data_IF_112320974803
#
_entry.id   IF_112320974803
#
_cell.length_a   1.000
_cell.length_b   1.000
_cell.length_c   1.000
_cell.angle_alpha   90.00
_cell.angle_beta   90.00
_cell.angle_gamma   90.00
#
_symmetry.space_group_name_H-M   'P 1'
#
loop_
_entity.id
_entity.type
_entity.pdbx_description
1 polymer ?
#
# COMPACT_ATOMS: atom_id res chain seq x y z
N UNK A 1 44.62 47.99 43.28
CA UNK A 1 42.88 47.57 42.78
C UNK A 1 42.61 49.51 42.53
N UNK A 2 42.55 49.62 41.64
CA UNK A 2 41.81 48.71 39.99
C UNK A 2 42.26 48.86 39.00
N UNK A 3 41.90 48.43 37.94
CA UNK A 3 42.91 47.88 36.66
C UNK A 3 42.36 48.48 35.44
N UNK A 4 43.11 48.72 34.28
CA UNK A 4 43.02 49.58 33.49
C UNK A 4 41.69 48.66 32.54
N UNK A 5 41.22 49.55 32.14
CA UNK A 5 39.71 49.46 30.87
C UNK A 5 40.64 49.07 29.39
N UNK A 6 40.73 48.07 28.87
CA UNK A 6 40.92 48.16 27.38
C UNK A 6 39.91 47.23 26.69
N UNK A 7 39.36 47.88 25.66
CA UNK A 7 38.11 47.53 24.50
C UNK A 7 39.01 46.66 23.18
N UNK A 8 39.02 45.66 23.29
CA UNK A 8 39.09 45.11 21.89
C UNK A 8 37.22 44.85 21.08
N UNK A 9 37.44 45.44 19.74
CA UNK A 9 36.45 45.40 19.18
C UNK A 9 36.25 43.64 19.15
N UNK A 10 34.59 43.40 18.66
CA UNK A 10 34.62 41.94 18.51
C UNK A 10 34.20 41.88 16.97
N UNK A 11 35.31 41.27 16.10
CA UNK A 11 34.97 41.01 14.85
C UNK A 11 33.87 39.96 14.42
N UNK A 12 32.86 40.27 13.52
CA UNK A 12 31.45 39.05 13.56
C UNK A 12 31.90 38.44 12.54
N UNK A 13 32.56 37.69 12.37
CA UNK A 13 32.83 36.64 11.43
C UNK A 13 31.30 36.00 11.14
N UNK A 14 30.87 36.81 10.45
CA UNK A 14 29.35 36.28 9.51
C UNK A 14 29.72 34.61 8.68
N UNK A 15 29.97 33.86 9.20
CA UNK A 15 29.69 32.37 8.41
C UNK A 15 28.99 32.20 7.34
N UNK A 16 29.34 32.27 6.39
CA UNK A 16 28.26 31.61 4.98
C UNK A 16 28.78 30.40 4.62
N UNK A 17 27.63 29.56 5.39
CA UNK A 17 27.88 27.99 4.99
C UNK A 17 27.15 28.20 3.74
N UNK A 18 28.03 28.34 2.68
CA UNK A 18 27.11 27.95 1.35
C UNK A 18 27.02 25.79 1.74
N UNK A 19 25.73 25.99 1.87
CA UNK A 19 25.08 24.46 1.92
C UNK A 19 24.84 24.47 0.45
N UNK A 20 25.69 23.72 -0.14
CA UNK A 20 25.78 23.07 -1.11
C UNK A 20 24.64 22.45 -1.78
N UNK A 21 23.46 22.94 -2.23
CA UNK A 21 22.16 22.71 -2.77
C UNK A 21 22.20 21.32 -3.82
N UNK A 22 22.59 20.12 -3.29
CA UNK A 22 23.06 18.87 -4.21
C UNK A 22 21.18 18.79 -4.71
N UNK A 23 21.06 19.49 -6.37
CA UNK A 23 20.34 19.44 -6.89
C UNK A 23 19.64 17.49 -7.76
N UNK A 24 19.34 16.87 -6.40
CA UNK A 24 18.72 15.89 -7.32
C UNK A 24 18.02 15.71 -8.50
N UNK A 25 18.68 15.70 -9.44
CA UNK A 25 17.78 15.57 -10.78
C UNK A 25 16.69 14.46 -10.71
N UNK A 26 15.68 14.68 -11.04
CA UNK A 26 14.57 13.95 -10.94
C UNK A 26 14.96 12.61 -11.62
N UNK A 27 15.33 11.54 -10.75
CA UNK A 27 15.46 10.51 -11.51
C UNK A 27 14.22 9.81 -12.32
N UNK A 28 13.95 10.09 -13.60
CA UNK A 28 12.53 9.50 -14.65
C UNK A 28 12.97 8.01 -13.69
N UNK A 29 11.49 7.78 -13.81
CA UNK A 29 10.74 6.55 -12.95
C UNK A 29 10.86 5.70 -14.79
N UNK A 30 11.52 4.70 -14.19
CA UNK A 30 11.36 3.55 -16.07
C UNK A 30 10.24 3.33 -15.87
N UNK A 31 9.32 3.58 -16.93
CA UNK A 31 7.65 3.40 -17.25
C UNK A 31 8.12 1.88 -17.49
N UNK A 32 7.06 1.18 -16.56
CA UNK A 32 7.40 -0.48 -16.62
C UNK A 32 6.82 -0.72 -18.16
N UNK A 33 7.71 -1.97 -18.63
CA UNK A 33 7.33 -2.40 -19.37
C UNK A 33 6.12 -3.85 -19.81
N UNK A 34 6.04 -4.32 -18.65
CA UNK A 34 5.03 -5.55 -18.13
C UNK A 34 4.51 -5.17 -17.11
N UNK A 35 2.99 -5.02 -17.54
CA UNK A 35 2.28 -4.25 -16.75
C UNK A 35 0.74 -5.35 -16.98
N UNK A 36 0.84 -6.04 -15.61
CA UNK A 36 -0.68 -6.72 -15.49
C UNK A 36 -1.77 -5.69 -14.87
N UNK A 37 -2.60 -5.71 -15.47
CA UNK A 37 -4.25 -4.82 -15.02
C UNK A 37 -5.15 -5.61 -14.92
N UNK A 38 -6.29 -4.99 -14.53
CA UNK A 38 -7.19 -5.66 -13.88
C UNK A 38 -8.25 -6.24 -15.37
N UNK A 39 -7.92 -7.83 -15.36
CA UNK A 39 -8.18 -8.12 -17.12
C UNK A 39 -9.98 -8.29 -16.94
N UNK A 40 -10.50 -7.76 -18.32
CA UNK A 40 -12.05 -8.46 -18.89
C UNK A 40 -13.26 -8.19 -17.93
N UNK A 41 -12.63 -7.77 -16.97
CA UNK A 41 -14.41 -7.69 -16.18
C UNK A 41 -14.33 -6.04 -15.37
N UNK A 42 -15.33 -5.54 -15.99
CA UNK A 42 -15.60 -3.99 -15.49
C UNK A 42 -16.45 -3.87 -14.35
N UNK A 43 -15.65 -4.33 -13.15
CA UNK A 43 -15.70 -4.64 -11.61
C UNK A 43 -16.76 -3.32 -10.91
N UNK A 44 -17.83 -2.79 -10.77
CA UNK A 44 -18.58 -1.72 -9.62
C UNK A 44 -17.61 -1.66 -8.64
N UNK A 45 -17.04 -0.65 -8.30
CA UNK A 45 -16.21 -0.11 -7.43
C UNK A 45 -17.14 -0.63 -5.70
N UNK A 46 -16.28 -1.39 -5.16
CA UNK A 46 -16.97 -2.13 -3.49
C UNK A 46 -16.96 -0.78 -2.83
N UNK A 47 -18.46 -0.42 -1.97
CA UNK A 47 -18.27 0.53 -1.81
C UNK A 47 -18.34 0.42 0.26
N UNK A 48 -18.44 -0.42 0.44
CA UNK A 48 -18.39 -1.15 1.46
C UNK A 48 -17.51 -2.50 2.28
N UNK A 49 -17.61 -2.61 3.57
CA UNK A 49 -17.17 -4.10 4.39
C UNK A 49 -18.12 -5.16 3.72
N UNK A 50 -19.31 -5.15 3.99
CA UNK A 50 -20.30 -6.03 3.56
C UNK A 50 -20.40 -6.60 2.48
N UNK A 51 -20.33 -5.51 1.49
CA UNK A 51 -20.45 -5.75 -0.11
C UNK A 51 -19.25 -6.64 -0.30
N UNK A 52 -17.71 -5.84 0.16
CA UNK A 52 -16.73 -6.82 0.03
C UNK A 52 -16.62 -8.58 0.87
N UNK A 53 -17.22 -8.32 2.44
CA UNK A 53 -17.50 -9.38 2.56
C UNK A 53 -18.26 -10.40 1.94
N UNK A 54 -19.50 -10.03 1.60
CA UNK A 54 -20.22 -10.85 0.72
C UNK A 54 -19.86 -11.97 -0.52
N UNK A 55 -19.17 -10.69 -1.42
CA UNK A 55 -18.83 -11.13 -2.47
C UNK A 55 -17.40 -12.17 -2.20
N UNK A 56 -16.17 -11.91 -1.13
CA UNK A 56 -15.62 -12.89 -0.74
C UNK A 56 -15.95 -14.76 -0.29
N UNK A 57 -17.07 -14.02 0.28
CA UNK A 57 -17.89 -15.46 1.23
C UNK A 57 -18.43 -16.01 0.22
N UNK A 58 -18.58 -15.54 -1.21
CA UNK A 58 -19.53 -15.95 -2.52
C UNK A 58 -17.97 -16.88 -3.17
N UNK A 59 -16.78 -15.69 -3.51
CA UNK A 59 -15.64 -16.33 -4.30
C UNK A 59 -14.54 -17.53 -3.47
N UNK A 60 -14.51 -17.33 -2.47
CA UNK A 60 -13.80 -18.37 -1.63
C UNK A 60 -14.42 -19.19 -0.44
N UNK A 61 -15.62 -19.00 -0.07
CA UNK A 61 -16.60 -19.69 1.17
C UNK A 61 -16.38 -19.13 2.16
N UNK A 62 -16.44 -19.52 3.19
CA UNK A 62 -17.11 -19.23 4.72
C UNK A 62 -15.08 -18.46 5.53
N UNK A 63 -14.51 -17.19 6.04
CA UNK A 63 -13.31 -17.25 6.33
C UNK A 63 -13.03 -18.49 7.62
N UNK A 64 -12.18 -19.16 7.52
CA UNK A 64 -11.29 -19.71 8.65
C UNK A 64 -10.52 -18.72 9.35
N UNK A 65 -11.67 -18.88 11.03
CA UNK A 65 -11.40 -17.82 12.24
C UNK A 65 -9.90 -18.54 13.13
N UNK A 66 -8.68 -17.69 12.93
CA UNK A 66 -7.71 -18.14 13.29
C UNK A 66 -7.35 -17.20 14.55
N UNK A 67 -6.53 -15.96 14.05
CA UNK A 67 -6.46 -14.79 14.46
C UNK A 67 -6.74 -13.53 14.04
N UNK A 68 -7.02 -13.80 12.35
CA UNK A 68 -7.89 -12.72 12.07
C UNK A 68 -9.22 -13.46 11.13
N UNK A 69 -9.99 -12.93 10.33
CA UNK A 69 -10.73 -14.14 9.16
C UNK A 69 -9.94 -13.82 7.94
N UNK A 70 -9.92 -15.29 7.58
CA UNK A 70 -9.31 -15.32 6.68
C UNK A 70 -9.62 -16.50 5.87
N UNK A 71 -10.15 -15.51 4.15
CA UNK A 71 -9.97 -16.50 3.22
C UNK A 71 -9.07 -17.39 2.48
N UNK A 72 -9.30 -17.94 2.04
CA UNK A 72 -8.36 -18.95 1.34
C UNK A 72 -8.29 -19.11 -0.17
N UNK A 73 -7.55 -18.25 -0.72
CA UNK A 73 -7.40 -18.01 -2.22
C UNK A 73 -6.38 -19.47 -2.53
N UNK A 74 -7.16 -19.93 -4.41
CA UNK A 74 -6.55 -21.02 -4.74
C UNK A 74 -4.87 -20.58 -5.25
N UNK A 75 -4.71 -19.42 -5.68
CA UNK A 75 -3.26 -18.80 -6.23
C UNK A 75 -3.40 -17.22 -6.08
N UNK A 76 -2.73 -16.48 -6.71
CA UNK A 76 -1.87 -15.32 -6.95
C UNK A 76 -3.51 -14.66 -7.85
N UNK A 77 -3.49 -15.35 -8.60
CA UNK A 77 -4.76 -15.00 -9.90
C UNK A 77 -5.87 -14.58 -9.16
N UNK A 78 -6.26 -15.43 -8.02
CA UNK A 78 -7.45 -15.25 -7.76
C UNK A 78 -7.25 -14.37 -6.28
N UNK A 79 -6.18 -14.06 -6.09
CA UNK A 79 -6.08 -12.84 -5.04
C UNK A 79 -6.41 -11.52 -6.00
N UNK A 80 -5.52 -11.32 -6.80
CA UNK A 80 -5.02 -10.30 -8.19
C UNK A 80 -6.77 -9.71 -8.32
N UNK A 81 -7.84 -10.81 -8.94
CA UNK A 81 -8.46 -10.78 -9.47
C UNK A 81 -9.50 -10.12 -8.18
N UNK A 82 -9.50 -10.54 -6.62
CA UNK A 82 -10.22 -10.12 -5.62
C UNK A 82 -10.23 -8.60 -5.57
N UNK A 83 -8.79 -8.10 -5.71
CA UNK A 83 -7.96 -6.56 -5.24
C UNK A 83 -8.87 -5.54 -6.87
N UNK A 84 -9.38 -5.82 -7.70
CA UNK A 84 -9.96 -5.64 -9.08
C UNK A 84 -11.00 -5.73 -8.55
N UNK A 85 -11.54 -6.48 -8.07
CA UNK A 85 -13.08 -6.24 -7.34
C UNK A 85 -13.14 -4.95 -6.42
N UNK A 86 -12.60 -4.62 -5.88
CA UNK A 86 -12.01 -3.66 -4.66
C UNK A 86 -12.14 -2.37 -5.14
N UNK A 87 -11.42 -2.50 -6.13
CA UNK A 87 -10.45 -1.02 -7.15
C UNK A 87 -11.52 -0.79 -7.70
N UNK A 88 -11.92 -1.59 -8.64
CA UNK A 88 -12.96 -0.95 -9.80
C UNK A 88 -12.72 -1.40 -10.74
N UNK A 89 -11.35 -2.33 -11.14
CA UNK A 89 -10.54 -2.65 -12.15
C UNK A 89 -9.29 -1.58 -12.49
N UNK A 90 -9.38 -0.84 -11.31
CA UNK A 90 -8.22 0.34 -11.97
C UNK A 90 -6.76 0.16 -11.60
N UNK A 91 -6.79 -1.03 -10.66
CA UNK A 91 -5.38 -1.27 -9.85
C UNK A 91 -4.45 -1.85 -11.40
N UNK A 92 -3.12 -1.87 -11.19
CA UNK A 92 -2.21 -1.91 -12.00
C UNK A 92 -0.86 -2.21 -11.16
N UNK A 93 -0.37 -3.71 -11.32
CA UNK A 93 0.79 -4.39 -11.46
C UNK A 93 1.68 -4.57 -12.04
N UNK A 94 2.96 -3.94 -11.89
CA UNK A 94 4.54 -4.39 -12.13
C UNK A 94 5.30 -5.57 -12.63
N UNK A 95 4.78 -6.49 -13.12
CA UNK A 95 5.44 -7.21 -13.24
C UNK A 95 6.72 -7.83 -13.76
N UNK A 96 7.81 -6.56 -13.73
CA UNK A 96 9.08 -6.64 -13.97
C UNK A 96 9.85 -6.63 -12.48
N UNK A 97 9.62 -6.80 -11.57
CA UNK A 97 10.47 -6.87 -10.62
C UNK A 97 9.75 -8.64 -10.07
N UNK A 98 10.44 -9.36 -10.64
CA UNK A 98 10.41 -10.68 -10.75
C UNK A 98 11.08 -11.30 -9.44
N UNK A 99 10.71 -12.21 -8.34
CA UNK A 99 9.49 -12.58 -7.94
C UNK A 99 8.25 -12.33 -7.40
N UNK A 100 8.46 -10.65 -6.78
CA UNK A 100 7.56 -9.91 -6.01
C UNK A 100 7.19 -8.71 -6.84
N UNK A 101 6.09 -9.10 -7.91
CA UNK A 101 5.55 -7.57 -8.74
C UNK A 101 5.34 -6.46 -7.90
N UNK A 102 5.37 -5.69 -8.15
CA UNK A 102 5.19 -4.23 -7.41
C UNK A 102 3.68 -3.39 -8.15
N UNK A 103 3.00 -3.07 -6.78
CA UNK A 103 1.67 -2.61 -7.41
C UNK A 103 2.11 -0.87 -7.88
N UNK A 104 1.44 -0.64 -8.89
CA UNK A 104 2.24 0.49 -9.46
C UNK A 104 0.45 1.85 -8.98
N UNK A 105 -0.36 1.02 -8.87
CA UNK A 105 -1.19 2.03 -7.66
C UNK A 105 -1.00 2.62 -6.44
N UNK A 106 -1.62 2.99 -5.73
CA UNK A 106 -2.14 2.77 -4.54
C UNK A 106 -2.23 1.67 -3.92
N UNK A 107 -1.09 1.23 -3.13
CA UNK A 107 -1.67 -0.43 -2.20
C UNK A 107 -2.79 -0.15 -1.39
N UNK A 108 -3.31 0.46 -0.90
CA UNK A 108 -4.68 1.07 0.26
C UNK A 108 -5.62 1.71 -0.55
N UNK A 109 -6.70 1.12 -0.73
CA UNK A 109 -8.47 1.61 -0.91
C UNK A 109 -8.94 1.70 0.27
N UNK A 110 -9.11 3.03 0.20
CA UNK A 110 -10.73 3.40 1.18
C UNK A 110 -11.88 3.07 0.92
N UNK A 111 -12.88 2.58 1.20
CA UNK A 111 -13.97 1.92 0.99
C UNK A 111 -14.74 3.15 1.28
N UNK A 112 -15.57 3.44 0.18
CA UNK A 112 -15.98 4.99 0.21
C UNK A 112 -17.44 5.05 1.72
N UNK A 113 -17.78 3.98 1.51
CA UNK A 113 -19.41 3.71 2.84
C UNK A 113 -19.14 3.98 3.95
N UNK A 114 -18.30 3.05 4.38
CA UNK A 114 -17.98 2.92 5.74
C UNK A 114 -16.38 3.15 6.21
N UNK A 115 -15.24 3.23 5.30
CA UNK A 115 -14.18 3.83 5.77
C UNK A 115 -13.29 2.97 6.57
N UNK A 116 -13.86 1.57 6.09
CA UNK A 116 -12.45 -0.04 5.85
C UNK A 116 -11.96 0.38 5.29
N UNK A 117 -10.88 0.07 5.21
CA UNK A 117 -9.71 0.08 4.68
C UNK A 117 -8.81 -1.13 3.93
N UNK A 118 -8.97 -1.28 2.38
CA UNK A 118 -8.07 -3.19 2.09
C UNK A 118 -6.78 -2.28 1.65
N UNK A 119 -5.94 -3.27 1.71
CA UNK A 119 -4.36 -3.38 1.76
C UNK A 119 -4.45 -4.38 0.72
N UNK A 120 -3.29 -3.79 -0.34
CA UNK A 120 -2.82 -5.20 -1.24
C UNK A 120 -1.41 -5.28 -0.72
N UNK A 121 -0.82 -6.30 -0.90
CA UNK A 121 0.77 -6.75 -1.06
C UNK A 121 1.06 -8.12 -1.76
N UNK A 122 1.81 -7.82 -2.75
CA UNK A 122 2.19 -8.27 -3.75
C UNK A 122 3.09 -9.68 -3.12
N UNK A 123 3.75 -9.63 -2.29
CA UNK A 123 4.56 -10.50 -1.40
C UNK A 123 4.12 -10.29 0.26
N UNK A 124 3.99 -11.41 0.69
CA UNK A 124 4.11 -12.36 1.96
C UNK A 124 5.10 -13.56 2.00
N UNK A 125 5.31 -13.54 3.89
CA UNK A 125 5.61 -14.46 4.65
C UNK A 125 5.79 -15.76 4.07
N UNK A 126 3.94 -16.01 4.05
CA UNK A 126 3.71 -17.33 3.66
C UNK A 126 3.70 -17.86 2.26
N UNK A 127 4.23 -16.50 1.37
CA UNK A 127 4.63 -16.63 0.13
C UNK A 127 2.69 -15.82 -0.64
N UNK A 128 3.06 -15.70 -1.98
CA UNK A 128 1.77 -15.13 -2.77
C UNK A 128 1.25 -13.85 -2.37
N UNK A 129 0.01 -12.90 -2.74
CA UNK A 129 -0.40 -12.21 -2.68
C UNK A 129 -1.37 -12.20 -1.65
N UNK A 130 -1.41 -11.14 -1.16
CA UNK A 130 -2.52 -11.02 0.09
C UNK A 130 -3.28 -9.37 0.14
N UNK A 131 -4.61 -9.63 0.31
CA UNK A 131 -5.38 -8.66 1.01
C UNK A 131 -5.85 -8.33 2.22
N UNK A 132 -5.39 -7.34 2.97
CA UNK A 132 -5.83 -7.33 4.28
C UNK A 132 -6.84 -5.81 4.46
N UNK A 133 -7.97 -6.35 5.28
CA UNK A 133 -9.16 -5.24 5.37
C UNK A 133 -9.41 -5.31 6.85
N UNK A 134 -9.26 -3.99 7.16
CA UNK A 134 -9.65 -3.68 8.26
C UNK A 134 -10.52 -3.13 8.50
N UNK A 135 -12.08 -4.47 9.11
CA UNK A 135 -13.05 -3.46 8.96
C UNK A 135 -13.84 -2.31 10.33
N UNK A 136 -14.06 -1.12 9.63
CA UNK A 136 -14.16 -0.37 10.99
C UNK A 136 -15.44 -0.46 11.45
N UNK A 137 -16.93 -0.75 10.41
CA UNK A 137 -17.46 -0.51 11.04
C UNK A 137 -18.03 -1.94 12.48
N UNK A 138 -17.02 -2.38 12.20
CA UNK A 138 -17.18 -3.85 12.85
C UNK A 138 -16.27 -3.46 14.47
N UNK A 139 -15.67 -3.21 14.47
CA UNK A 139 -14.68 -2.79 15.98
C UNK A 139 -13.32 -3.23 15.55
N UNK A 140 -12.76 -3.08 14.54
CA UNK A 140 -11.35 -2.82 14.13
C UNK A 140 -11.23 -4.71 14.21
N UNK A 141 -12.00 -5.45 13.52
CA UNK A 141 -11.55 -7.06 13.02
C UNK A 141 -11.08 -7.06 11.87
N UNK A 142 -9.97 -7.63 11.55
CA UNK A 142 -9.00 -7.66 10.56
C UNK A 142 -9.48 -9.07 10.00
N UNK A 143 -9.45 -8.98 8.37
CA UNK A 143 -9.77 -9.46 7.53
C UNK A 143 -8.71 -10.30 6.49
N UNK A 144 -8.84 -11.02 6.10
CA UNK A 144 -7.26 -11.47 4.93
C UNK A 144 -7.99 -12.29 3.63
N UNK A 145 -7.37 -12.23 2.71
CA UNK A 145 -7.34 -12.96 1.44
C UNK A 145 -6.09 -13.28 1.90
N UNK A 146 -5.45 -14.76 1.39
CA UNK A 146 -4.31 -15.24 1.36
C UNK A 146 -4.05 -16.32 0.48
N UNK A 147 -3.33 -16.87 -0.56
CA UNK A 147 -3.07 -18.45 -0.83
C UNK A 147 -3.21 -19.47 -0.35
N UNK A 148 -3.52 -20.53 -0.65
CA UNK A 148 -3.15 -21.34 0.74
C UNK A 148 -2.14 -21.80 -0.71
N UNK A 149 -0.58 -22.43 0.36
CA UNK A 149 0.17 -23.33 -0.42
C UNK A 149 0.13 -25.00 0.61
#
# INVERSE_FOLDING_TARGET
MFNKRKISAALLAVSCSLGAVVATAPTATAVPSNLKTCAGTNYGIANGFPQVKAEFDKRFGAPVKSKSYTWQAKDDAAVWDAWCYITGSTALLDMDHKPNPEIVSDNQFPLPEDGSIATFRSFSRSGGYTIDLQNKSGGHVGYKVHVTR
#
